data_IF_239041143482
#
_entry.id   IF_239041143482
#
_cell.length_a   1.000
_cell.length_b   1.000
_cell.length_c   1.000
_cell.angle_alpha   90.00
_cell.angle_beta   90.00
_cell.angle_gamma   90.00
#
_symmetry.space_group_name_H-M   'P 1'
#
loop_
_entity.id
_entity.type
_entity.pdbx_description
1 polymer ?
#
# COMPACT_ATOMS: atom_id res chain seq x y z
N UNK A 1 -10.07 38.18 38.98
CA UNK A 1 -8.92 37.05 38.64
C UNK A 1 -9.68 37.23 37.38
N UNK A 2 -8.79 37.95 36.17
CA UNK A 2 -8.88 37.77 34.70
C UNK A 2 -8.18 36.55 34.34
N UNK A 3 -8.46 35.48 33.97
CA UNK A 3 -7.59 34.40 32.89
C UNK A 3 -7.33 34.86 31.63
N UNK A 4 -6.26 34.79 31.50
CA UNK A 4 -5.60 34.69 30.30
C UNK A 4 -5.52 33.33 29.64
N UNK A 5 -6.16 33.13 28.38
CA UNK A 5 -6.01 32.15 27.71
C UNK A 5 -4.86 31.94 26.18
N UNK A 6 -3.67 31.78 26.57
CA UNK A 6 -3.10 31.47 25.46
C UNK A 6 -3.02 30.86 24.37
N UNK A 7 -3.18 31.25 23.03
CA UNK A 7 -3.56 30.42 22.07
C UNK A 7 -2.52 30.47 21.30
N UNK A 8 -1.18 29.53 21.54
CA UNK A 8 -0.19 29.12 20.45
C UNK A 8 -0.48 29.35 18.99
N UNK A 9 -0.35 29.71 18.12
CA UNK A 9 -0.26 29.89 17.42
C UNK A 9 0.91 29.17 16.35
N UNK A 10 0.66 28.30 15.76
CA UNK A 10 1.56 27.39 15.20
C UNK A 10 1.72 27.48 13.66
N UNK A 11 2.76 28.51 13.52
CA UNK A 11 3.66 28.82 12.74
C UNK A 11 3.71 27.59 11.48
N UNK A 12 2.95 27.55 10.72
CA UNK A 12 3.18 26.29 9.33
C UNK A 12 4.55 27.03 8.35
N UNK A 13 5.23 26.84 8.53
CA UNK A 13 6.30 27.45 7.03
C UNK A 13 5.82 26.41 5.80
N UNK A 14 4.83 26.66 5.20
CA UNK A 14 4.28 26.56 4.05
C UNK A 14 5.52 26.71 2.78
N UNK A 15 6.16 25.32 2.72
CA UNK A 15 7.36 25.27 1.62
C UNK A 15 6.45 25.37 0.37
N UNK A 16 5.60 26.54 -0.02
CA UNK A 16 5.05 26.42 -1.56
C UNK A 16 5.95 26.13 -2.84
N UNK A 17 5.92 25.42 -3.30
CA UNK A 17 6.42 24.41 -4.23
C UNK A 17 5.59 25.25 -5.12
N UNK A 18 6.09 26.32 -5.68
CA UNK A 18 5.38 27.20 -6.79
C UNK A 18 6.10 26.70 -8.27
N UNK A 19 5.03 26.26 -8.99
CA UNK A 19 5.13 25.35 -10.20
C UNK A 19 6.03 26.91 -11.59
N UNK A 20 7.33 26.50 -11.67
CA UNK A 20 8.03 27.42 -12.96
C UNK A 20 7.66 26.84 -14.01
N UNK A 21 7.06 27.70 -14.55
CA UNK A 21 6.73 27.70 -16.14
C UNK A 21 7.98 27.92 -17.23
N UNK A 22 8.41 26.95 -17.83
CA UNK A 22 9.26 27.29 -18.56
C UNK A 22 8.55 27.69 -19.86
N UNK A 23 8.88 28.77 -21.26
CA UNK A 23 8.31 29.30 -22.36
C UNK A 23 8.48 28.15 -23.21
N UNK A 24 9.29 27.20 -23.26
CA UNK A 24 9.64 26.38 -24.61
C UNK A 24 8.76 25.09 -24.86
N UNK A 25 7.92 24.34 -24.25
CA UNK A 25 7.02 23.31 -24.46
C UNK A 25 8.05 21.95 -24.50
N UNK A 26 9.22 21.43 -24.29
CA UNK A 26 9.36 20.40 -24.27
C UNK A 26 9.87 19.65 -22.79
N UNK A 27 9.48 18.88 -22.73
CA UNK A 27 9.96 17.61 -21.57
C UNK A 27 11.31 17.29 -21.96
N UNK A 28 11.88 17.61 -20.72
CA UNK A 28 13.42 17.04 -19.96
C UNK A 28 13.61 17.03 -19.38
N UNK A 29 14.28 15.57 -19.02
CA UNK A 29 14.93 15.02 -17.97
C UNK A 29 15.93 15.67 -17.64
N UNK A 30 16.27 16.71 -16.62
CA UNK A 30 17.57 17.38 -16.24
C UNK A 30 17.63 16.39 -14.86
N UNK A 31 19.10 15.45 -15.21
CA UNK A 31 19.22 14.94 -13.78
C UNK A 31 20.56 15.84 -13.31
N UNK A 32 20.23 16.63 -12.80
CA UNK A 32 21.46 17.78 -11.41
C UNK A 32 22.54 16.69 -11.49
N UNK A 33 23.46 17.11 -12.02
CA UNK A 33 25.28 16.15 -11.48
C UNK A 33 25.04 17.13 -10.64
N UNK A 34 25.60 16.71 -9.35
CA UNK A 34 26.95 17.45 -8.62
C UNK A 34 27.80 16.26 -8.28
N UNK A 35 28.79 16.92 -9.20
CA UNK A 35 30.26 15.91 -8.97
C UNK A 35 30.92 16.58 -7.49
N UNK A 36 30.85 15.38 -6.71
CA UNK A 36 31.89 15.62 -5.72
C UNK A 36 32.61 14.25 -5.96
N UNK A 37 33.76 14.08 -5.88
CA UNK A 37 34.61 12.97 -6.57
C UNK A 37 35.14 12.47 -4.86
N UNK A 38 34.65 11.48 -4.12
CA UNK A 38 35.38 10.98 -3.63
C UNK A 38 35.26 8.90 -3.50
N UNK A 39 36.41 8.82 -3.17
CA UNK A 39 37.28 7.68 -3.70
C UNK A 39 36.04 6.78 -2.09
N UNK A 40 35.57 5.77 -2.56
CA UNK A 40 35.03 4.54 -1.26
C UNK A 40 36.35 3.65 -0.80
N UNK A 41 36.51 3.40 0.39
CA UNK A 41 37.39 3.08 0.58
C UNK A 41 36.60 1.47 1.30
N UNK A 42 36.88 0.68 0.23
CA UNK A 42 36.65 -0.85 1.20
C UNK A 42 36.92 -0.45 2.19
N UNK A 43 36.21 -1.11 3.38
CA UNK A 43 36.71 -2.38 4.37
C UNK A 43 35.40 -3.22 4.66
N UNK A 44 35.90 -4.43 5.08
CA UNK A 44 35.18 -5.53 5.07
C UNK A 44 34.09 -5.68 6.56
N UNK A 45 32.79 -5.81 6.61
CA UNK A 45 31.97 -6.04 7.41
C UNK A 45 32.38 -7.23 8.55
N UNK A 46 33.01 -6.66 10.10
CA UNK A 46 32.53 -8.01 10.79
C UNK A 46 31.74 -8.74 11.14
N UNK A 47 31.22 -10.22 11.33
CA UNK A 47 30.73 -10.99 11.50
C UNK A 47 29.25 -10.90 12.98
N UNK A 48 28.25 -11.04 12.30
CA UNK A 48 27.73 -11.46 13.80
C UNK A 48 27.56 -12.38 14.61
N UNK A 49 27.89 -11.70 15.99
CA UNK A 49 27.58 -12.81 16.94
C UNK A 49 26.34 -13.84 17.43
N UNK A 50 26.64 -14.62 17.63
CA UNK A 50 25.97 -15.82 17.61
C UNK A 50 24.62 -15.49 19.22
N UNK A 51 23.90 -16.25 18.76
CA UNK A 51 22.81 -16.04 20.21
C UNK A 51 22.71 -16.90 21.16
N UNK A 52 22.74 -15.99 22.19
CA UNK A 52 22.99 -16.12 23.90
C UNK A 52 21.66 -16.70 24.40
N UNK A 53 20.94 -17.98 24.66
CA UNK A 53 20.11 -18.25 25.46
C UNK A 53 20.09 -17.97 26.88
N UNK A 54 19.12 -17.07 27.79
CA UNK A 54 19.54 -17.12 28.92
C UNK A 54 18.08 -17.65 29.54
N UNK A 55 18.01 -18.44 30.31
CA UNK A 55 17.27 -18.99 31.37
C UNK A 55 17.54 -18.24 32.41
N UNK A 56 16.30 -17.60 32.99
CA UNK A 56 16.24 -17.48 34.23
C UNK A 56 15.22 -18.22 35.43
N UNK A 57 16.27 -18.93 36.35
CA UNK A 57 15.21 -18.90 37.59
C UNK A 57 15.28 -17.77 38.46
N UNK A 58 14.13 -18.30 39.30
CA UNK A 58 13.54 -17.33 39.74
C UNK A 58 13.80 -17.89 41.42
N UNK A 59 14.25 -17.04 42.13
CA UNK A 59 14.16 -17.92 43.88
C UNK A 59 13.71 -16.38 44.75
N UNK A 60 12.89 -17.40 45.64
CA UNK A 60 12.37 -16.33 46.97
C UNK A 60 11.06 -15.55 46.66
N UNK A 61 10.13 -16.58 46.79
CA UNK A 61 8.58 -16.23 46.98
C UNK A 61 8.62 -15.70 49.04
N UNK A 62 8.80 -14.58 49.48
CA UNK A 62 8.70 -14.67 50.90
C UNK A 62 6.96 -14.51 51.41
N UNK A 63 6.11 -14.97 51.92
CA UNK A 63 4.95 -14.52 52.60
C UNK A 63 5.37 -14.23 54.23
N UNK A 64 3.89 -13.32 54.71
CA UNK A 64 4.45 -12.21 56.07
C UNK A 64 3.96 -12.94 57.16
N UNK A 65 5.03 -12.42 58.38
CA UNK A 65 4.91 -12.69 59.51
C UNK A 65 3.95 -12.29 60.26
N UNK A 66 2.73 -12.95 60.78
CA UNK A 66 1.64 -12.57 62.37
C UNK A 66 2.18 -12.99 63.57
N UNK A 67 2.37 -11.62 64.11
CA UNK A 67 2.77 -12.42 66.05
C UNK A 67 2.32 -12.60 66.61
N UNK A 68 2.60 -14.04 67.56
CA UNK A 68 2.51 -14.38 69.14
C UNK A 68 0.74 -14.61 69.62
N UNK A 69 0.75 -16.06 70.40
CA UNK A 69 0.48 -15.64 71.65
C UNK A 69 0.94 -17.28 71.83
N UNK A 70 2.14 -16.73 72.81
CA UNK A 70 2.17 -17.99 73.96
C UNK A 70 2.32 -19.58 74.24
N UNK A 71 3.42 -20.09 74.80
CA UNK A 71 3.47 -21.40 75.38
C UNK A 71 4.35 -22.41 74.97
N UNK A 72 5.00 -22.32 75.96
CA UNK A 72 6.04 -23.25 76.75
C UNK A 72 6.78 -24.42 76.21
N UNK A 73 8.08 -24.91 76.01
CA UNK A 73 9.09 -25.64 75.91
C UNK A 73 8.78 -26.82 75.61
N UNK A 74 9.79 -28.26 75.75
CA UNK A 74 10.33 -29.27 74.67
C UNK A 74 9.91 -30.62 74.97
N UNK A 75 9.75 -31.81 74.47
CA UNK A 75 10.52 -32.61 74.36
C UNK A 75 10.68 -33.30 72.87
N UNK A 76 11.96 -33.60 72.50
CA UNK A 76 12.54 -34.59 72.25
C UNK A 76 11.80 -35.76 71.20
N UNK A 77 12.39 -36.05 70.05
CA UNK A 77 13.56 -37.60 69.69
C UNK A 77 13.92 -37.51 68.28
N UNK A 78 15.11 -37.62 68.56
CA UNK A 78 16.06 -38.50 67.39
C UNK A 78 15.40 -39.26 66.95
N UNK A 79 14.88 -40.35 65.70
CA UNK A 79 15.94 -41.32 65.23
C UNK A 79 16.23 -40.92 63.72
N UNK A 80 17.57 -41.50 63.64
CA UNK A 80 18.32 -41.56 62.10
C UNK A 80 17.44 -42.90 61.63
N UNK A 81 18.01 -43.06 60.21
CA UNK A 81 18.23 -44.48 59.35
C UNK A 81 17.73 -44.63 58.46
N UNK A 82 18.73 -44.53 57.02
CA UNK A 82 18.66 -45.21 55.70
C UNK A 82 17.55 -44.54 54.90
N UNK A 83 18.65 -45.19 53.76
CA UNK A 83 17.48 -45.74 52.89
C UNK A 83 18.19 -45.11 51.18
N UNK A 84 19.65 -45.42 50.43
CA UNK A 84 19.46 -45.12 48.83
C UNK A 84 18.94 -46.39 48.20
N UNK A 85 18.25 -46.14 47.33
CA UNK A 85 19.32 -47.20 46.14
C UNK A 85 18.59 -45.71 44.75
N UNK A 86 19.96 -45.80 44.24
CA UNK A 86 20.32 -45.73 42.78
C UNK A 86 19.57 -46.76 41.53
N UNK A 87 18.57 -46.10 40.78
CA UNK A 87 18.78 -46.94 39.72
C UNK A 87 19.08 -45.79 38.38
N UNK A 88 20.07 -46.07 37.57
CA UNK A 88 19.71 -45.66 36.21
C UNK A 88 19.41 -46.19 35.42
N UNK A 89 18.58 -45.79 34.17
CA UNK A 89 18.49 -46.27 33.14
C UNK A 89 18.35 -45.38 31.64
N UNK A 90 19.06 -45.70 31.19
CA UNK A 90 19.62 -45.38 29.61
C UNK A 90 18.07 -45.53 28.68
N UNK A 91 18.11 -45.30 27.87
CA UNK A 91 17.45 -45.52 26.62
C UNK A 91 17.29 -44.66 25.50
N UNK A 92 18.36 -44.40 24.57
CA UNK A 92 18.37 -44.84 23.12
C UNK A 92 17.13 -44.61 22.63
N UNK A 93 17.05 -43.71 21.31
CA UNK A 93 15.87 -43.34 21.12
C UNK A 93 16.21 -43.31 19.39
N UNK A 94 16.06 -44.38 18.54
CA UNK A 94 16.48 -44.50 16.99
C UNK A 94 15.39 -44.21 16.47
N UNK A 95 15.71 -43.40 15.06
CA UNK A 95 14.84 -43.30 14.22
C UNK A 95 14.39 -44.43 13.31
N UNK A 96 13.56 -44.63 12.66
CA UNK A 96 12.65 -45.90 11.59
C UNK A 96 13.13 -45.04 10.31
N UNK A 97 13.83 -46.16 9.54
CA UNK A 97 13.80 -45.66 8.30
C UNK A 97 12.65 -45.76 7.40
N UNK A 98 12.70 -45.61 6.00
CA UNK A 98 12.06 -45.87 4.87
C UNK A 98 11.57 -47.33 4.09
N UNK A 99 10.05 -47.23 4.38
CA UNK A 99 10.11 -48.93 3.42
C UNK A 99 9.16 -48.31 2.24
N UNK A 100 9.57 -49.42 1.28
CA UNK A 100 8.81 -49.33 0.08
C UNK A 100 6.95 -49.62 0.52
N UNK A 101 6.06 -49.69 -0.45
CA UNK A 101 5.28 -50.59 -0.98
C UNK A 101 5.05 -50.10 -1.99
N UNK A 102 5.24 -50.96 -3.30
CA UNK A 102 4.90 -51.20 -4.55
C UNK A 102 3.02 -51.70 -4.56
N UNK A 103 2.02 -51.02 -5.08
CA UNK A 103 0.87 -52.13 -5.73
C UNK A 103 0.56 -51.77 -7.04
N UNK A 104 0.53 -52.34 -8.04
CA UNK A 104 -0.21 -52.50 -9.69
C UNK A 104 -1.52 -52.16 -9.52
N UNK A 105 -2.34 -51.48 -10.46
CA UNK A 105 -3.41 -51.72 -11.09
C UNK A 105 -4.61 -50.54 -11.10
N UNK A 106 -4.82 -50.37 -12.44
CA UNK A 106 -5.74 -50.18 -12.96
C UNK A 106 -6.56 -48.71 -11.89
N UNK A 107 -6.54 -47.31 -13.49
CA UNK A 107 -7.24 -47.66 -14.51
C UNK A 107 -8.59 -47.69 -14.67
N UNK A 108 -9.31 -45.95 -14.17
CA UNK A 108 -10.33 -45.36 -14.70
C UNK A 108 -10.60 -44.07 -15.39
N UNK A 109 -10.91 -44.45 -16.57
CA UNK A 109 -11.12 -42.95 -17.03
C UNK A 109 -12.59 -42.64 -17.14
N UNK A 110 -13.03 -41.24 -16.54
CA UNK A 110 -14.24 -40.69 -16.06
C UNK A 110 -14.21 -40.91 -17.53
N UNK A 111 -15.19 -41.17 -18.22
CA UNK A 111 -16.04 -41.75 -19.44
C UNK A 111 -17.35 -40.40 -19.16
N UNK A 112 -17.30 -39.24 -19.80
CA UNK A 112 -18.79 -38.62 -19.38
C UNK A 112 -19.82 -39.42 -21.08
N UNK A 113 -20.14 -39.54 -20.91
CA UNK A 113 -21.41 -40.48 -21.90
C UNK A 113 -22.36 -39.15 -22.43
N UNK A 114 -22.23 -38.37 -23.22
CA UNK A 114 -23.62 -37.74 -23.67
C UNK A 114 -23.83 -38.42 -24.78
N UNK A 115 -25.20 -39.04 -24.39
CA UNK A 115 -26.25 -39.75 -25.27
C UNK A 115 -26.74 -38.83 -25.69
N UNK A 116 -26.77 -38.29 -26.97
CA UNK A 116 -27.63 -37.98 -28.06
C UNK A 116 -26.93 -37.39 -29.60
N UNK A 117 -28.06 -38.09 -30.26
CA UNK A 117 -27.27 -38.02 -31.87
C UNK A 117 -27.76 -36.75 -32.40
N UNK A 118 -26.37 -36.27 -32.14
CA UNK A 118 -25.65 -35.05 -32.95
C UNK A 118 -24.97 -34.94 -33.64
N UNK A 119 -25.41 -34.77 -34.92
CA UNK A 119 -24.48 -34.73 -36.57
C UNK A 119 -24.05 -33.58 -36.26
N UNK A 120 -22.72 -33.58 -35.97
CA UNK A 120 -21.72 -31.91 -35.27
C UNK A 120 -20.94 -32.25 -37.09
N UNK A 121 -22.04 -31.56 -37.80
CA UNK A 121 -21.07 -30.95 -39.11
C UNK A 121 -19.92 -29.94 -38.75
N UNK A 122 -18.86 -30.18 -38.86
CA UNK A 122 -17.42 -29.22 -38.77
C UNK A 122 -17.50 -28.54 -40.36
N UNK A 123 -17.89 -27.22 -40.00
CA UNK A 123 -17.74 -26.59 -41.40
C UNK A 123 -16.56 -25.95 -41.18
N UNK A 124 -15.46 -26.30 -42.12
CA UNK A 124 -14.22 -25.89 -42.12
C UNK A 124 -14.49 -24.79 -42.91
N UNK A 125 -14.60 -23.31 -42.26
CA UNK A 125 -14.56 -22.17 -42.57
C UNK A 125 -13.00 -21.87 -43.14
N UNK A 126 -12.68 -22.02 -44.38
CA UNK A 126 -11.46 -21.26 -45.24
C UNK A 126 -11.34 -20.04 -44.30
N UNK A 127 -10.32 -19.76 -44.45
CA UNK A 127 -9.66 -18.58 -43.78
C UNK A 127 -9.38 -17.14 -44.64
N UNK A 128 -9.74 -17.45 -45.70
CA UNK A 128 -9.27 -16.47 -47.02
C UNK A 128 -10.25 -16.37 -47.93
N UNK A 129 -11.67 -16.15 -47.57
CA UNK A 129 -12.51 -15.53 -47.92
C UNK A 129 -13.08 -14.61 -47.42
N UNK A 130 -12.71 -13.29 -48.09
CA UNK A 130 -13.15 -11.95 -47.17
C UNK A 130 -14.91 -12.07 -47.83
N UNK A 131 -15.54 -11.77 -46.43
CA UNK A 131 -17.26 -11.90 -46.96
C UNK A 131 -17.41 -10.90 -47.81
N UNK A 132 -18.19 -11.44 -48.67
CA UNK A 132 -19.02 -10.60 -50.15
C UNK A 132 -19.31 -9.08 -49.56
N UNK A 133 -19.13 -8.12 -49.92
CA UNK A 133 -19.49 -7.09 -50.10
C UNK A 133 -21.07 -6.40 -50.42
N UNK A 134 -21.85 -7.18 -49.80
CA UNK A 134 -23.20 -6.65 -50.77
C UNK A 134 -24.18 -8.08 -49.26
N UNK A 135 -24.32 -7.06 -47.90
CA UNK A 135 -25.62 -6.76 -47.58
C UNK A 135 -25.68 -5.48 -47.07
N UNK A 136 -25.89 -4.24 -47.19
CA UNK A 136 -26.32 -3.11 -46.78
C UNK A 136 -26.44 -3.18 -45.49
N UNK A 137 -27.08 -4.25 -44.26
CA UNK A 137 -27.18 -4.17 -43.05
C UNK A 137 -27.32 -2.56 -42.12
N UNK A 138 -28.71 -2.83 -42.24
CA UNK A 138 -28.89 -1.36 -41.62
C UNK A 138 -27.65 -0.46 -40.66
N UNK A 139 -27.27 0.37 -41.49
CA UNK A 139 -26.31 1.61 -40.74
C UNK A 139 -26.75 1.44 -39.20
N UNK A 140 -26.15 1.07 -38.29
CA UNK A 140 -26.81 1.16 -37.57
C UNK A 140 -25.95 2.85 -36.71
N UNK A 141 -27.31 4.12 -36.54
CA UNK A 141 -26.82 5.05 -36.12
C UNK A 141 -25.98 4.82 -34.82
N UNK A 142 -24.77 5.47 -34.14
CA UNK A 142 -24.29 5.80 -32.99
C UNK A 142 -25.23 6.09 -32.48
N UNK A 143 -25.06 5.42 -30.95
CA UNK A 143 -25.98 5.79 -29.85
C UNK A 143 -25.66 7.42 -29.39
N UNK A 144 -26.97 7.87 -29.10
CA UNK A 144 -26.54 9.23 -28.04
C UNK A 144 -25.44 9.00 -27.02
N UNK A 145 -24.84 10.03 -26.77
CA UNK A 145 -23.63 9.74 -25.76
C UNK A 145 -24.47 9.85 -24.52
N UNK A 146 -23.74 9.14 -24.05
CA UNK A 146 -24.36 8.78 -22.24
C UNK A 146 -23.33 8.40 -21.22
N UNK A 147 -22.80 9.00 -20.10
CA UNK A 147 -21.88 8.39 -19.39
C UNK A 147 -21.84 7.02 -19.34
N UNK A 148 -20.32 6.29 -19.49
CA UNK A 148 -20.03 5.44 -19.54
C UNK A 148 -19.85 4.91 -18.52
N UNK A 149 -20.29 3.98 -18.03
CA UNK A 149 -19.67 3.00 -16.59
C UNK A 149 -18.42 2.88 -16.50
N UNK A 150 -18.26 3.00 -15.21
CA UNK A 150 -16.55 3.47 -14.40
C UNK A 150 -16.76 2.44 -13.63
N UNK A 151 -15.00 1.36 -13.85
CA UNK A 151 -14.43 0.83 -13.18
C UNK A 151 -13.59 1.22 -12.35
N UNK A 152 -13.12 1.32 -10.48
CA UNK A 152 -12.25 1.20 -10.61
C UNK A 152 -11.68 0.37 -9.61
N UNK A 153 -10.31 0.19 -9.77
CA UNK A 153 -9.09 -1.06 -9.33
C UNK A 153 -8.31 -0.43 -8.50
N UNK A 154 -8.21 -0.79 -7.32
CA UNK A 154 -6.61 -0.91 -6.77
C UNK A 154 -5.89 -1.54 -6.85
N UNK A 155 -4.31 -1.36 -7.20
CA UNK A 155 -3.62 -2.58 -7.52
C UNK A 155 -2.20 -2.10 -6.14
N UNK A 156 -0.99 -3.24 -6.50
CA UNK A 156 0.24 -2.34 -5.84
C UNK A 156 0.72 -1.79 -6.99
N UNK A 157 1.67 -0.41 -6.58
CA UNK A 157 2.52 -0.16 -7.54
C UNK A 157 3.55 -0.95 -8.08
N UNK A 158 4.03 -0.59 -9.78
CA UNK A 158 4.96 -1.40 -10.07
C UNK A 158 6.32 -1.26 -10.03
N UNK A 159 7.48 -1.82 -10.01
CA UNK A 159 8.20 -2.03 -9.59
C UNK A 159 9.43 -0.56 -10.13
N UNK A 160 8.62 -0.24 -11.02
CA UNK A 160 9.17 0.95 -12.15
C UNK A 160 8.36 2.51 -11.53
N UNK A 161 7.56 2.15 -10.82
CA UNK A 161 6.92 3.37 -9.94
C UNK A 161 7.29 3.40 -8.47
N UNK A 162 7.66 2.42 -7.79
CA UNK A 162 8.63 2.46 -6.58
C UNK A 162 10.34 2.64 -7.33
N UNK A 163 10.76 2.41 -7.87
CA UNK A 163 12.04 2.94 -7.97
C UNK A 163 12.03 4.42 -8.50
N UNK A 164 11.24 4.96 -8.81
CA UNK A 164 10.96 6.62 -9.22
C UNK A 164 10.32 7.46 -7.75
N UNK A 165 10.21 6.29 -6.66
CA UNK A 165 9.88 7.46 -5.57
C UNK A 165 11.33 7.69 -5.01
N UNK A 166 11.40 9.50 -4.85
CA UNK A 166 12.74 9.49 -4.06
C UNK A 166 12.94 9.07 -2.54
N UNK A 167 14.13 9.32 -2.20
CA UNK A 167 14.86 8.51 -0.74
C UNK A 167 13.43 9.45 0.29
N UNK A 168 12.86 10.44 0.33
CA UNK A 168 12.20 10.88 1.10
C UNK A 168 10.59 10.46 1.60
N UNK A 169 10.44 9.93 0.37
CA UNK A 169 9.49 9.55 0.15
C UNK A 169 8.60 8.34 0.67
N UNK A 170 7.47 7.92 1.89
CA UNK A 170 7.01 6.98 2.48
C UNK A 170 6.27 6.19 1.67
N UNK A 171 5.36 6.48 0.69
CA UNK A 171 4.50 6.25 0.37
C UNK A 171 4.24 6.88 -1.44
N UNK A 172 3.06 6.44 -2.37
CA UNK A 172 2.88 6.79 -3.57
C UNK A 172 1.21 6.25 -3.91
N UNK A 173 0.44 7.25 -4.17
CA UNK A 173 -0.26 6.80 -4.41
C UNK A 173 -0.84 6.93 -6.03
N UNK A 174 -0.66 6.26 -7.16
CA UNK A 174 -0.86 6.89 -8.63
C UNK A 174 -1.56 6.01 -9.84
N UNK A 175 -2.54 6.73 -10.46
CA UNK A 175 -3.38 6.25 -11.23
C UNK A 175 -2.78 5.59 -12.69
N UNK A 176 -2.92 4.63 -12.96
CA UNK A 176 -2.40 4.19 -14.14
C UNK A 176 -3.03 5.01 -15.71
N UNK A 177 -2.22 4.79 -16.80
CA UNK A 177 -3.21 5.55 -18.06
C UNK A 177 -4.73 4.94 -18.26
N UNK A 178 -5.93 5.75 -18.21
CA UNK A 178 -7.35 4.88 -18.47
C UNK A 178 -7.50 3.86 -19.23
N UNK A 179 -7.75 2.73 -19.26
CA UNK A 179 -8.51 1.93 -20.13
C UNK A 179 -9.49 2.68 -20.91
N UNK A 180 -9.71 2.99 -22.06
CA UNK A 180 -10.92 3.51 -22.59
C UNK A 180 -11.52 2.45 -23.68
N UNK A 181 -12.72 2.26 -23.72
CA UNK A 181 -13.04 1.48 -24.62
C UNK A 181 -14.80 1.71 -25.10
N UNK A 182 -14.26 1.99 -26.16
CA UNK A 182 -15.16 2.64 -27.16
C UNK A 182 -15.75 1.84 -28.46
N UNK A 183 -16.63 2.39 -28.55
CA UNK A 183 -17.48 1.27 -29.84
C UNK A 183 -17.46 2.41 -31.31
N UNK A 184 -16.61 2.41 -32.38
CA UNK A 184 -16.74 3.20 -33.32
C UNK A 184 -17.92 3.19 -34.01
N UNK A 185 -18.29 3.52 -34.53
CA UNK A 185 -20.21 3.76 -35.20
C UNK A 185 -20.16 5.07 -36.21
N UNK A 186 -21.17 4.74 -36.99
CA UNK A 186 -21.71 5.90 -37.92
C UNK A 186 -22.18 6.98 -37.64
N UNK A 187 -22.32 8.17 -37.93
CA UNK A 187 -22.80 9.07 -37.70
C UNK A 187 -23.30 10.05 -39.18
N UNK A 188 -23.94 9.25 -39.86
CA UNK A 188 -24.16 10.34 -41.04
C UNK A 188 -22.95 9.81 -42.31
N UNK A 189 -22.50 10.71 -42.24
CA UNK A 189 -21.00 10.64 -43.49
C UNK A 189 -19.86 10.69 -42.82
N UNK A 190 -19.75 10.02 -41.44
CA UNK A 190 -18.40 10.36 -40.47
C UNK A 190 -18.92 9.02 -39.70
N UNK A 191 -17.41 8.71 -38.90
CA UNK A 191 -16.98 7.91 -38.02
C UNK A 191 -17.24 8.72 -37.16
N UNK A 192 -17.95 8.35 -35.19
CA UNK A 192 -17.33 8.80 -34.31
C UNK A 192 -16.81 7.31 -33.40
N UNK A 193 -16.56 8.10 -32.24
CA UNK A 193 -16.61 6.86 -31.16
C UNK A 193 -17.40 7.01 -30.19
N UNK A 194 -18.00 5.63 -29.56
CA UNK A 194 -18.55 5.86 -28.58
C UNK A 194 -17.90 5.61 -27.33
N UNK A 195 -18.06 5.87 -26.29
CA UNK A 195 -17.60 5.46 -24.58
C UNK A 195 -18.47 4.62 -24.47
N UNK A 196 -18.12 3.31 -24.13
CA UNK A 196 -18.84 2.37 -23.73
C UNK A 196 -18.64 1.88 -22.24
N UNK A 197 -16.76 2.06 -21.77
CA UNK A 197 -16.65 1.90 -20.40
C UNK A 197 -15.02 2.54 -20.35
N UNK A 198 -14.93 3.53 -19.31
CA UNK A 198 -13.90 3.58 -18.57
C UNK A 198 -13.07 2.70 -17.20
N UNK A 199 -12.30 2.04 -17.42
CA UNK A 199 -11.35 1.35 -16.32
C UNK A 199 -10.33 2.41 -16.09
N UNK A 200 -10.32 3.15 -14.76
CA UNK A 200 -9.49 3.16 -13.73
C UNK A 200 -8.44 2.45 -13.01
N UNK A 201 -7.43 2.47 -12.96
CA UNK A 201 -6.24 1.37 -12.05
C UNK A 201 -5.66 2.28 -10.87
N UNK A 202 -5.70 2.49 -10.11
CA UNK A 202 -5.26 2.95 -9.14
C UNK A 202 -3.71 1.70 -8.26
N UNK A 203 -2.81 2.87 -7.84
CA UNK A 203 -1.64 2.30 -7.76
C UNK A 203 -1.81 2.65 -6.53
N UNK A 204 -1.09 2.51 -5.52
CA UNK A 204 -0.66 2.21 -4.43
C UNK A 204 0.80 1.65 -3.62
N UNK A 205 1.75 2.23 -2.97
CA UNK A 205 2.57 1.72 -1.99
C UNK A 205 2.84 2.62 -0.93
N UNK A 206 3.87 1.67 0.33
CA UNK A 206 3.98 2.36 1.37
C UNK A 206 5.22 1.25 1.62
N UNK A 207 6.21 2.34 2.41
CA UNK A 207 7.83 1.86 2.70
C UNK A 207 7.63 2.91 4.26
N UNK A 208 8.31 2.18 5.09
CA UNK A 208 9.89 2.71 6.30
C UNK A 208 10.72 3.30 5.32
N UNK A 209 11.01 4.64 5.72
CA UNK A 209 12.46 4.95 5.26
C UNK A 209 13.58 4.35 5.53
N UNK A 210 14.70 4.47 4.98
CA UNK A 210 16.05 3.78 5.71
C UNK A 210 16.49 4.10 7.01
N UNK A 211 16.57 3.48 7.58
CA UNK A 211 16.97 4.06 9.55
C UNK A 211 15.71 3.60 10.00
N UNK A 212 14.45 3.62 9.52
CA UNK A 212 13.38 3.81 10.45
C UNK A 212 12.71 2.92 10.54
N UNK A 213 12.27 2.69 11.56
CA UNK A 213 11.54 1.19 12.87
C UNK A 213 10.09 1.78 13.25
N UNK A 214 8.82 0.87 13.25
CA UNK A 214 8.09 0.65 13.94
C UNK A 214 8.31 0.80 15.59
N UNK A 215 7.85 1.42 16.22
CA UNK A 215 7.57 1.62 18.05
C UNK A 215 6.80 0.30 18.39
N UNK A 216 7.34 -0.08 19.04
CA UNK A 216 6.35 -1.65 19.73
C UNK A 216 6.76 -1.32 20.67
N UNK A 217 5.67 -1.18 21.80
CA UNK A 217 6.03 -0.89 22.81
C UNK A 217 6.23 -2.10 23.76
N UNK A 218 7.04 -2.64 24.75
CA UNK A 218 7.54 -4.04 25.04
C UNK A 218 8.59 -4.46 24.48
N UNK A 219 9.26 -4.21 23.17
CA UNK A 219 9.56 -5.11 22.54
C UNK A 219 11.23 -3.88 22.17
N UNK A 220 10.73 -2.87 21.23
CA UNK A 220 11.38 -1.63 21.02
C UNK A 220 11.82 -0.74 21.51
N UNK A 221 10.42 -0.01 22.19
CA UNK A 221 10.80 0.71 23.30
C UNK A 221 10.91 0.68 24.79
N UNK A 222 12.09 1.81 24.99
CA UNK A 222 12.69 1.97 26.84
C UNK A 222 12.43 3.27 26.84
N UNK A 223 12.91 3.28 28.35
CA UNK A 223 13.43 4.59 29.10
C UNK A 223 14.09 5.41 27.94
N UNK A 224 14.71 5.18 27.18
CA UNK A 224 16.01 6.18 26.62
C UNK A 224 15.19 6.34 25.39
N UNK A 225 14.21 5.79 24.84
CA UNK A 225 14.19 6.54 23.15
C UNK A 225 12.39 6.27 23.12
N UNK A 226 11.66 6.40 24.34
CA UNK A 226 9.73 6.54 24.31
C UNK A 226 9.76 7.71 24.01
N UNK A 227 10.16 8.97 25.12
CA UNK A 227 9.79 10.08 23.98
C UNK A 227 10.31 10.86 22.79
N UNK A 228 11.33 10.22 22.00
CA UNK A 228 11.75 10.28 20.62
C UNK A 228 10.30 9.66 20.44
N UNK A 229 10.57 8.27 20.02
CA UNK A 229 9.56 7.93 19.34
C UNK A 229 8.21 8.52 19.17
N UNK A 230 7.43 8.95 20.64
CA UNK A 230 5.91 9.74 20.54
C UNK A 230 6.29 10.82 19.80
N UNK A 231 7.50 11.97 20.24
CA UNK A 231 7.47 13.52 19.36
C UNK A 231 7.82 13.05 18.19
N UNK A 232 8.24 11.91 17.34
CA UNK A 232 8.69 11.87 15.82
C UNK A 232 6.98 10.67 15.23
N UNK A 233 6.36 10.41 16.00
CA UNK A 233 4.82 10.05 15.53
C UNK A 233 3.88 11.26 15.49
N UNK A 234 4.71 12.13 16.73
CA UNK A 234 3.47 13.36 16.28
C UNK A 234 3.54 14.10 15.37
N UNK A 235 5.01 14.41 15.25
CA UNK A 235 5.52 14.85 14.06
C UNK A 235 5.08 14.45 12.19
N UNK A 236 3.98 13.29 12.48
CA UNK A 236 3.37 13.01 11.34
C UNK A 236 4.71 12.52 10.49
N UNK A 237 5.99 12.19 10.56
CA UNK A 237 6.76 12.08 9.73
C UNK A 237 8.01 13.32 9.41
N UNK A 238 7.14 14.97 9.62
CA UNK A 238 7.83 16.08 9.56
C UNK A 238 9.44 16.37 9.48
N UNK A 239 10.31 15.15 10.57
CA UNK A 239 11.49 15.13 10.17
C UNK A 239 12.12 14.28 9.80
N UNK A 240 11.72 14.05 8.81
CA UNK A 240 12.93 12.80 7.87
C UNK A 240 14.03 13.87 7.74
N UNK A 241 15.43 13.67 7.42
CA UNK A 241 16.01 12.07 7.28
C UNK A 241 16.33 11.58 9.00
N UNK A 242 16.22 12.94 9.99
CA UNK A 242 16.57 12.91 10.92
C UNK A 242 15.65 11.30 11.90
N UNK A 243 14.23 11.41 11.69
CA UNK A 243 13.65 10.72 12.67
C UNK A 243 13.92 9.27 12.06
N UNK A 244 13.60 8.26 13.14
CA UNK A 244 14.17 6.94 13.53
C UNK A 244 12.94 6.08 13.39
N UNK A 245 11.47 6.76 14.04
CA UNK A 245 10.58 6.00 14.77
C UNK A 245 9.26 6.28 13.45
N UNK A 246 8.56 5.64 12.86
CA UNK A 246 7.21 6.03 12.15
C UNK A 246 6.59 4.17 12.11
N UNK A 247 5.34 4.81 11.53
CA UNK A 247 4.38 3.79 11.15
C UNK A 247 3.92 3.13 9.72
N UNK A 248 4.44 2.17 9.10
CA UNK A 248 4.05 1.73 7.99
C UNK A 248 2.48 1.75 7.91
N UNK A 249 1.76 1.70 9.06
CA UNK A 249 -0.06 1.56 9.09
C UNK A 249 -0.27 3.13 9.22
N UNK A 250 0.46 3.72 9.34
CA UNK A 250 0.01 5.68 9.14
C UNK A 250 0.38 5.70 8.04
N UNK A 251 1.59 5.38 6.87
CA UNK A 251 1.71 5.63 5.83
C UNK A 251 0.73 4.96 4.54
N UNK A 252 0.37 3.95 5.11
CA UNK A 252 -1.17 3.09 4.14
C UNK A 252 -2.46 3.80 4.45
N UNK A 253 -2.59 4.23 5.60
CA UNK A 253 -3.94 4.90 5.72
C UNK A 253 -3.93 6.42 4.91
N UNK A 254 -2.47 7.16 4.86
CA UNK A 254 -2.24 8.11 4.55
C UNK A 254 -3.02 8.32 2.73
N UNK A 255 -2.07 6.80 1.55
CA UNK A 255 -2.61 6.45 0.84
C UNK A 255 -3.96 5.92 0.71
N UNK A 256 -4.43 5.61 1.80
CA UNK A 256 -5.39 5.45 1.56
C UNK A 256 -6.65 6.61 1.13
N UNK A 257 -6.44 7.68 1.44
CA UNK A 257 -6.95 9.02 1.30
C UNK A 257 -6.91 9.26 0.08
N UNK A 258 -5.49 9.16 -0.18
CA UNK A 258 -5.28 9.96 -1.61
C UNK A 258 -6.22 8.76 -2.78
N UNK A 259 -6.65 7.65 -2.52
CA UNK A 259 -7.09 6.59 -3.39
C UNK A 259 -9.03 6.98 -3.56
N UNK A 260 -9.26 7.46 -2.02
CA UNK A 260 -10.61 8.01 -2.21
C UNK A 260 -10.95 9.61 -2.71
N UNK A 261 -9.86 10.42 -2.56
CA UNK A 261 -9.82 11.35 -3.36
C UNK A 261 -9.85 11.35 -4.92
N UNK A 262 -8.96 10.47 -5.29
CA UNK A 262 -9.31 10.13 -6.77
C UNK A 262 -10.52 9.67 -7.52
N UNK A 263 -10.92 8.76 -6.66
CA UNK A 263 -12.28 8.30 -6.51
C UNK A 263 -13.40 9.39 -6.66
N UNK A 264 -13.36 10.09 -5.97
CA UNK A 264 -13.81 11.40 -5.35
C UNK A 264 -14.38 12.60 -6.44
N UNK A 265 -13.27 12.62 -6.74
CA UNK A 265 -13.01 13.99 -7.87
C UNK A 265 -12.60 12.92 -9.25
N UNK A 266 -12.57 12.15 -9.37
CA UNK A 266 -12.86 11.21 -10.94
C UNK A 266 -13.77 11.35 -12.09
N UNK A 267 -15.61 11.77 -11.74
CA UNK A 267 -16.17 12.18 -12.64
C UNK A 267 -16.37 13.18 -12.61
N UNK A 268 -15.66 14.35 -11.69
CA UNK A 268 -16.08 15.89 -12.59
C UNK A 268 -15.05 16.12 -13.96
N UNK A 269 -13.62 15.23 -13.32
CA UNK A 269 -12.44 15.79 -14.34
C UNK A 269 -12.62 14.67 -15.68
N UNK A 270 -13.67 13.80 -15.31
CA UNK A 270 -13.72 12.51 -16.38
C UNK A 270 -14.71 13.06 -17.38
N UNK A 271 -15.59 13.24 -17.36
CA UNK A 271 -16.84 13.93 -18.23
C UNK A 271 -16.70 14.79 -19.07
N UNK A 272 -15.75 15.89 -19.30
CA UNK A 272 -15.80 16.63 -19.87
C UNK A 272 -15.06 16.01 -20.93
N UNK A 273 -13.76 15.08 -20.50
CA UNK A 273 -12.84 14.28 -21.69
C UNK A 273 -13.43 13.34 -22.50
N UNK A 274 -14.87 12.55 -21.31
CA UNK A 274 -15.98 11.41 -22.65
C UNK A 274 -15.84 12.62 -23.74
N UNK A 275 -16.69 13.70 -23.25
CA UNK A 275 -17.76 14.18 -24.37
C UNK A 275 -16.64 15.03 -25.70
N UNK A 276 -15.36 14.65 -24.96
CA UNK A 276 -14.11 15.54 -26.09
C UNK A 276 -13.74 14.29 -27.09
N UNK A 277 -13.69 12.99 -25.91
CA UNK A 277 -13.53 11.53 -27.08
C UNK A 277 -15.06 11.33 -28.11
N UNK A 278 -15.74 11.41 -27.25
CA UNK A 278 -17.41 11.36 -28.05
C UNK A 278 -17.66 12.40 -29.14
N UNK A 279 -17.04 13.68 -29.01
CA UNK A 279 -16.92 14.64 -30.37
C UNK A 279 -16.03 14.39 -31.34
N UNK A 280 -15.08 13.59 -31.24
CA UNK A 280 -14.40 12.93 -32.37
C UNK A 280 -15.09 12.49 -33.57
N UNK A 281 -14.77 13.30 -34.45
CA UNK A 281 -14.66 12.41 -36.10
C UNK A 281 -14.39 12.08 -37.05
N UNK A 282 -14.35 11.24 -37.87
CA UNK A 282 -13.47 11.25 -39.01
C UNK A 282 -14.59 10.94 -40.05
N UNK A 283 -14.08 11.00 -41.52
CA UNK A 283 -14.94 10.91 -42.60
C UNK A 283 -15.25 9.55 -43.12
N UNK A 284 -16.25 9.22 -43.32
CA UNK A 284 -16.56 7.69 -43.52
C UNK A 284 -16.24 6.89 -45.28
N UNK A 285 -15.24 7.48 -46.01
CA UNK A 285 -14.79 7.47 -46.80
C UNK A 285 -13.21 7.65 -46.81
N UNK A 286 -12.26 7.06 -48.11
CA UNK A 286 -10.86 7.71 -48.67
C UNK A 286 -10.10 6.55 -47.75
N UNK A 287 -8.88 6.84 -46.87
CA UNK A 287 -8.41 6.22 -45.79
C UNK A 287 -9.26 5.52 -44.74
N UNK A 288 -10.16 6.36 -44.16
CA UNK A 288 -10.96 5.83 -43.29
C UNK A 288 -12.30 5.11 -43.23
N UNK A 289 -12.57 4.96 -44.42
CA UNK A 289 -13.78 3.96 -45.32
C UNK A 289 -14.08 2.95 -44.41
N UNK A 290 -13.50 2.13 -43.56
CA UNK A 290 -14.05 0.84 -43.10
C UNK A 290 -13.88 1.85 -41.60
N UNK A 291 -14.20 1.00 -40.71
CA UNK A 291 -14.77 0.97 -39.18
C UNK A 291 -13.39 0.57 -38.43
N UNK A 292 -13.08 -0.19 -39.28
CA UNK A 292 -10.94 -0.41 -38.73
C UNK A 292 -10.46 0.74 -38.88
N UNK A 293 -10.20 1.60 -39.80
CA UNK A 293 -9.15 2.37 -40.37
C UNK A 293 -9.77 3.43 -39.42
N UNK A 294 -11.11 3.61 -39.36
CA UNK A 294 -11.76 5.17 -38.96
C UNK A 294 -11.26 4.55 -37.18
N UNK A 295 -11.41 3.52 -36.66
CA UNK A 295 -11.18 3.14 -35.49
C UNK A 295 -9.39 3.84 -34.97
N UNK A 296 -8.78 3.12 -35.64
CA UNK A 296 -7.04 3.52 -35.65
C UNK A 296 -6.86 5.23 -35.80
N UNK A 297 -7.73 5.98 -36.67
CA UNK A 297 -7.85 7.32 -37.10
C UNK A 297 -8.10 7.84 -35.55
N UNK A 298 -8.92 7.39 -35.13
CA UNK A 298 -9.88 8.41 -34.26
C UNK A 298 -9.41 8.15 -32.83
N UNK A 299 -8.95 6.76 -32.29
CA UNK A 299 -7.71 6.74 -30.94
C UNK A 299 -6.50 7.16 -31.00
N UNK A 300 -5.86 7.04 -32.66
CA UNK A 300 -4.75 8.02 -32.53
C UNK A 300 -4.41 9.45 -32.67
N UNK A 301 -5.69 10.15 -32.31
CA UNK A 301 -5.74 11.50 -32.29
C UNK A 301 -5.50 11.83 -30.59
N UNK A 302 -4.82 13.07 -30.99
CA UNK A 302 -3.96 13.63 -29.77
C UNK A 302 -5.52 13.85 -28.79
N UNK A 303 -6.70 14.36 -29.11
CA UNK A 303 -7.42 14.34 -27.95
C UNK A 303 -7.49 12.85 -27.24
N UNK A 304 -7.73 12.13 -28.14
CA UNK A 304 -7.97 10.51 -27.12
C UNK A 304 -6.74 10.34 -26.70
N UNK A 305 -5.29 9.93 -26.93
CA UNK A 305 -4.27 10.30 -26.38
C UNK A 305 -4.36 10.87 -24.98
N UNK A 306 -4.40 12.24 -24.74
CA UNK A 306 -4.68 13.12 -23.91
C UNK A 306 -5.48 12.41 -22.76
N UNK A 307 -6.53 12.52 -23.11
CA UNK A 307 -7.70 11.80 -22.29
C UNK A 307 -7.54 10.25 -21.91
N UNK A 308 -6.50 9.88 -22.20
CA UNK A 308 -6.27 8.73 -21.40
C UNK A 308 -5.30 8.60 -20.18
N UNK A 309 -4.21 9.94 -20.34
CA UNK A 309 -3.36 10.24 -19.44
C UNK A 309 -3.34 10.80 -18.53
N UNK A 310 -3.30 10.12 -17.25
CA UNK A 310 -4.05 10.43 -15.91
C UNK A 310 -2.90 11.32 -14.75
N UNK A 311 -1.69 11.96 -15.89
CA UNK A 311 -1.02 12.30 -15.32
C UNK A 311 -0.27 13.89 -14.75
N UNK A 312 -0.37 14.46 -14.03
CA UNK A 312 -0.23 15.28 -13.37
C UNK A 312 0.01 16.86 -14.46
N UNK A 313 1.62 16.09 -15.77
CA UNK A 313 1.66 16.83 -16.32
C UNK A 313 0.81 16.92 -17.57
N UNK A 314 0.01 16.39 -17.74
CA UNK A 314 -1.30 15.89 -18.71
C UNK A 314 -2.34 16.80 -18.65
N UNK A 315 -2.21 17.68 -17.49
CA UNK A 315 -3.63 18.51 -17.00
C UNK A 315 -5.37 17.93 -16.95
N UNK A 316 -5.60 16.69 -17.63
CA UNK A 316 -6.52 15.92 -17.20
C UNK A 316 -7.31 16.02 -16.21
N UNK A 317 -6.66 15.98 -15.32
CA UNK A 317 -7.43 15.75 -13.98
C UNK A 317 -6.89 16.59 -12.88
N UNK A 318 -7.23 17.92 -13.10
CA UNK A 318 -7.00 18.93 -12.30
C UNK A 318 -7.63 19.43 -10.68
N UNK A 319 -8.56 18.18 -10.91
CA UNK A 319 -9.35 18.44 -9.22
C UNK A 319 -8.61 17.42 -8.19
N UNK A 320 -8.32 16.22 -8.78
CA UNK A 320 -7.06 15.32 -7.98
C UNK A 320 -6.18 15.71 -7.96
N UNK A 321 -5.52 16.59 -8.67
CA UNK A 321 -4.03 16.61 -8.57
C UNK A 321 -3.49 18.09 -8.22
N UNK A 322 -4.76 18.63 -7.80
CA UNK A 322 -4.98 20.93 -7.23
C UNK A 322 -4.98 20.23 -5.74
N UNK A 323 -5.17 19.08 -5.39
CA UNK A 323 -5.03 18.60 -3.67
C UNK A 323 -3.98 18.86 -3.30
N UNK A 324 -3.59 19.95 -2.53
CA UNK A 324 -2.22 20.05 -1.47
C UNK A 324 -1.96 18.23 -0.55
N UNK A 325 -0.61 17.78 -0.85
CA UNK A 325 -0.45 17.17 -0.13
C UNK A 325 0.81 17.48 0.77
N UNK A 326 1.06 17.13 2.03
CA UNK A 326 0.08 16.47 2.62
C UNK A 326 -1.65 17.42 3.22
N UNK A 327 -1.95 17.09 3.59
CA UNK A 327 -3.62 17.90 3.82
C UNK A 327 -4.52 17.39 4.76
N UNK A 328 -5.40 18.25 5.27
CA UNK A 328 -6.27 17.61 6.59
C UNK A 328 -6.69 16.63 6.56
N UNK A 329 -7.01 15.69 5.55
CA UNK A 329 -7.54 14.38 5.64
C UNK A 329 -6.42 13.22 5.77
N UNK A 330 -5.60 13.36 4.85
CA UNK A 330 -4.39 12.31 5.19
C UNK A 330 -3.86 12.48 6.46
N UNK A 331 -3.53 13.74 6.90
CA UNK A 331 -3.16 13.98 8.35
C UNK A 331 -4.41 13.14 9.42
N UNK A 332 -5.31 13.74 9.03
CA UNK A 332 -6.62 13.12 10.25
C UNK A 332 -6.06 11.56 10.10
N UNK A 333 -6.11 11.21 8.86
CA UNK A 333 -6.04 9.42 8.87
C UNK A 333 -4.95 8.75 9.56
N UNK A 334 -3.50 9.82 9.41
CA UNK A 334 -2.64 9.05 10.10
C UNK A 334 -2.55 9.62 11.34
N UNK A 335 -3.36 10.36 12.23
CA UNK A 335 -3.35 10.38 13.36
C UNK A 335 -4.26 9.50 13.67
N UNK A 336 -5.32 8.83 13.32
CA UNK A 336 -6.08 7.95 13.81
C UNK A 336 -5.21 6.26 14.03
N UNK A 337 -4.11 6.58 13.15
CA UNK A 337 -3.44 5.02 13.81
C UNK A 337 -2.31 5.65 14.37
N UNK A 338 -1.28 6.73 14.54
CA UNK A 338 -0.53 7.07 15.41
C UNK A 338 -0.79 7.40 16.41
N UNK A 339 -2.35 8.15 17.15
CA UNK A 339 -1.91 8.66 18.32
C UNK A 339 -2.51 7.37 19.11
N UNK A 340 -3.36 6.37 19.17
CA UNK A 340 -3.44 4.99 19.78
C UNK A 340 -2.12 4.60 20.23
N UNK A 341 -0.97 5.04 19.70
CA UNK A 341 0.66 4.11 19.32
C UNK A 341 0.83 5.44 20.53
N UNK A 342 1.14 6.18 20.48
CA UNK A 342 1.44 7.48 21.30
C UNK A 342 1.04 6.87 22.57
N UNK A 343 -0.34 6.83 22.44
CA UNK A 343 -0.76 6.79 24.04
C UNK A 343 -0.09 5.55 25.04
N UNK A 344 -0.08 4.10 24.04
CA UNK A 344 0.63 2.92 24.86
C UNK A 344 2.20 2.89 24.67
N UNK A 345 2.44 3.75 24.29
CA UNK A 345 4.21 4.31 24.56
C UNK A 345 3.93 4.45 25.73
N UNK A 346 3.05 6.07 25.83
CA UNK A 346 3.26 6.84 27.07
C UNK A 346 2.63 5.98 28.59
N UNK A 347 1.27 5.44 28.29
CA UNK A 347 1.21 4.32 29.08
C UNK A 347 2.00 3.15 30.07
N UNK A 348 2.78 2.67 28.87
CA UNK A 348 3.77 1.67 29.19
C UNK A 348 5.14 2.61 30.22
N UNK A 349 5.16 3.95 29.55
CA UNK A 349 6.40 4.50 30.06
C UNK A 349 5.89 5.40 31.73
N UNK A 350 4.70 4.85 31.98
CA UNK A 350 4.13 4.96 33.11
C UNK A 350 4.29 4.17 33.76
N UNK A 351 3.93 2.69 33.38
CA UNK A 351 3.94 1.38 33.79
C UNK A 351 5.46 0.97 34.08
N UNK A 352 6.39 1.22 33.32
CA UNK A 352 7.33 1.19 33.62
C UNK A 352 8.73 2.22 34.87
N UNK A 353 7.96 3.46 34.74
CA UNK A 353 8.43 4.67 35.83
C UNK A 353 9.44 4.65 35.05
N UNK A 354 9.89 5.60 33.82
CA UNK A 354 10.29 6.15 33.15
C UNK A 354 9.90 7.62 33.17
N UNK A 355 9.19 8.07 33.66
CA UNK A 355 9.05 9.57 34.01
C UNK A 355 8.10 10.32 33.02
N UNK A 356 7.07 9.72 32.03
CA UNK A 356 6.58 9.99 31.08
C UNK A 356 5.95 11.48 31.28
N UNK A 357 5.41 12.15 32.32
CA UNK A 357 5.57 13.70 32.43
C UNK A 357 6.74 14.55 31.97
N UNK A 358 8.15 14.13 31.90
CA UNK A 358 9.29 14.60 31.19
C UNK A 358 8.76 14.50 29.72
N UNK A 359 8.47 13.62 29.18
CA UNK A 359 8.05 13.99 27.78
C UNK A 359 7.01 15.17 27.09
N UNK A 360 7.19 15.87 26.58
CA UNK A 360 5.87 17.19 26.04
C UNK A 360 4.73 16.50 25.49
N UNK A 361 4.90 15.68 24.66
CA UNK A 361 3.75 14.63 24.11
C UNK A 361 3.27 13.73 24.81
N UNK A 362 3.85 13.02 26.08
CA UNK A 362 2.92 12.37 27.11
C UNK A 362 2.14 13.51 27.83
N UNK A 363 3.09 14.38 28.21
CA UNK A 363 2.48 15.00 29.63
C UNK A 363 1.35 15.70 28.98
N UNK A 364 1.62 16.37 27.43
CA UNK A 364 0.25 16.97 26.72
C UNK A 364 -1.18 16.27 26.95
N UNK A 365 -1.29 14.84 26.94
CA UNK A 365 -1.94 13.61 26.64
C UNK A 365 -2.18 13.46 28.11
N UNK A 366 -2.08 13.77 29.46
CA UNK A 366 -1.93 13.77 30.86
C UNK A 366 -1.01 12.60 31.70
N UNK A 367 -0.28 12.26 31.22
CA UNK A 367 0.43 11.16 31.31
C UNK A 367 1.48 12.10 32.43
N UNK A 368 1.35 11.75 33.69
CA UNK A 368 2.19 11.96 35.11
C UNK A 368 2.58 11.18 36.01
#
# INVERSE_FOLDING_TARGET
MKSTVFLKSNTQNNHSSKPFFNTDGKAGFFSRHSEETEKPFFTPYPEQPKSISVKNKCSHCEKPTVVQKMGENPKNEEEQITGLPTEKKENQFSFPDKKNVKNKGEGQKDEFKVKGNSTVRFSTIQSNQLPADSVEGKRKNCPPASPAPQRHRRLNSTAAQIAAMGAGTWGITMPDNLGIYTETCRDGANWRLNVTLVNSVIRTHSRLLAGQREPIPGVNTTSANFCDQVTELDDLGLGHPLHQWYMIRAVRAHEDVHIDEWRDNFDTDWNPLEAAIEGLSVPASGATATKAAATTALRSDPVFQNARDTTNGGGNFPTFWGIPDPNANTDAAERAVVDPRIQWICKRAQWDGWNPAGCPVCSALGFV
#
